data_IF_431561809541
#
_entry.id   IF_431561809541
#
_cell.length_a   1.000
_cell.length_b   1.000
_cell.length_c   1.000
_cell.angle_alpha   90.00
_cell.angle_beta   90.00
_cell.angle_gamma   90.00
#
_symmetry.space_group_name_H-M   'P 1'
#
loop_
_entity.id
_entity.type
_entity.pdbx_description
1 polymer ?
#
# COMPACT_ATOMS: atom_id res chain seq x y z
N UNK A 1 -13.37 20.89 27.09
CA UNK A 1 -14.22 20.79 26.06
C UNK A 1 -13.04 21.11 24.78
N UNK A 2 -13.18 19.56 24.09
CA UNK A 2 -12.52 19.16 22.94
C UNK A 2 -12.77 20.03 21.55
N UNK A 3 -12.17 21.63 21.39
CA UNK A 3 -12.57 22.34 20.35
C UNK A 3 -12.55 21.44 19.04
N UNK A 4 -13.81 21.89 18.18
CA UNK A 4 -13.71 20.90 17.06
C UNK A 4 -12.55 22.23 15.99
N UNK A 5 -12.06 20.67 14.92
CA UNK A 5 -11.11 21.51 13.95
C UNK A 5 -12.13 21.58 12.63
N UNK A 6 -11.91 22.84 11.94
CA UNK A 6 -10.61 23.64 11.91
C UNK A 6 -11.04 24.64 13.59
N UNK A 7 -10.17 24.83 13.85
CA UNK A 7 -10.01 26.22 15.09
C UNK A 7 -9.45 27.47 14.82
N UNK A 8 -10.18 28.49 14.73
CA UNK A 8 -9.83 29.71 14.11
C UNK A 8 -7.89 30.06 15.17
N UNK A 9 -7.62 29.54 16.45
CA UNK A 9 -6.57 30.10 17.13
C UNK A 9 -5.37 29.48 16.43
N UNK A 10 -5.77 27.85 15.93
CA UNK A 10 -4.94 27.17 15.07
C UNK A 10 -4.24 26.32 16.13
N UNK A 11 -4.83 26.23 17.38
CA UNK A 11 -4.52 25.29 18.53
C UNK A 11 -3.58 23.69 18.47
N UNK A 12 -5.30 23.35 17.28
CA UNK A 12 -4.90 22.23 17.20
C UNK A 12 -3.85 21.48 16.35
N UNK A 13 -3.52 22.60 15.44
CA UNK A 13 -2.05 22.53 14.61
C UNK A 13 -1.01 22.54 15.77
N UNK A 14 -1.20 23.62 16.66
CA UNK A 14 -0.05 24.24 17.15
C UNK A 14 0.26 22.92 18.17
N UNK A 15 -0.61 22.32 19.58
CA UNK A 15 -0.72 20.92 19.82
C UNK A 15 -0.08 19.47 19.06
N UNK A 16 -0.49 19.55 18.10
CA UNK A 16 0.12 18.17 16.96
C UNK A 16 1.47 18.59 16.61
N UNK A 17 1.90 19.63 16.11
CA UNK A 17 3.70 20.27 15.94
C UNK A 17 4.33 19.99 16.84
N UNK A 18 3.62 20.41 18.22
CA UNK A 18 4.52 20.52 19.92
C UNK A 18 4.41 18.60 20.19
N UNK A 19 3.71 18.25 19.96
CA UNK A 19 3.52 16.49 20.50
C UNK A 19 4.26 15.67 19.47
N UNK A 20 5.39 15.81 18.05
CA UNK A 20 6.17 15.63 17.06
C UNK A 20 7.61 15.78 17.64
N UNK A 21 8.20 14.50 18.01
CA UNK A 21 9.56 15.28 18.81
C UNK A 21 10.43 15.26 17.51
N UNK A 22 10.14 16.53 16.95
CA UNK A 22 11.06 17.05 15.77
C UNK A 22 12.00 17.80 16.55
N UNK A 23 13.09 17.28 16.40
CA UNK A 23 14.77 17.82 17.00
C UNK A 23 15.16 18.79 15.64
N UNK A 24 14.46 19.30 14.96
CA UNK A 24 14.70 20.60 14.20
C UNK A 24 13.63 21.74 13.84
N UNK A 25 13.83 23.08 14.17
CA UNK A 25 13.12 23.83 14.07
C UNK A 25 12.75 24.16 12.77
N UNK A 26 13.63 23.86 11.33
CA UNK A 26 12.97 23.95 10.11
C UNK A 26 11.94 23.18 9.77
N UNK A 27 11.76 21.96 10.69
CA UNK A 27 11.37 20.57 9.94
C UNK A 27 9.76 21.35 10.82
N UNK A 28 9.91 21.85 12.21
CA UNK A 28 8.51 22.35 12.43
C UNK A 28 7.85 23.51 12.12
N UNK A 29 8.42 24.68 11.47
CA UNK A 29 7.96 25.71 10.78
C UNK A 29 7.79 24.94 9.46
N UNK A 30 8.22 23.80 8.72
CA UNK A 30 7.48 23.18 7.70
C UNK A 30 5.99 22.99 7.70
N UNK A 31 6.34 21.95 8.66
CA UNK A 31 4.72 21.15 9.31
C UNK A 31 4.01 21.82 9.49
N UNK A 32 4.08 23.45 10.07
CA UNK A 32 3.30 24.07 10.48
C UNK A 32 2.33 24.50 9.26
N UNK A 33 3.95 25.32 8.26
CA UNK A 33 4.29 26.01 7.16
C UNK A 33 2.28 25.27 5.90
N UNK A 34 2.55 23.74 6.31
CA UNK A 34 1.96 23.03 5.16
C UNK A 34 0.25 22.93 5.86
N UNK A 35 0.40 22.52 7.21
CA UNK A 35 -0.62 22.38 8.19
C UNK A 35 -1.83 23.42 7.92
N UNK A 36 -1.26 24.66 8.37
CA UNK A 36 -1.67 25.76 7.97
C UNK A 36 -2.67 26.35 6.59
N UNK A 37 -1.64 26.12 5.83
CA UNK A 37 -2.10 26.31 4.23
C UNK A 37 -3.49 25.06 3.63
N UNK A 38 -3.36 23.89 4.55
CA UNK A 38 -4.44 23.15 4.48
C UNK A 38 -5.67 23.83 5.20
N UNK A 39 -5.47 24.15 6.57
CA UNK A 39 -6.90 24.78 7.23
C UNK A 39 -6.84 25.42 6.50
N UNK A 40 -6.56 26.37 5.90
CA UNK A 40 -6.70 27.77 5.02
C UNK A 40 -8.22 27.45 3.91
N UNK A 41 -7.48 26.37 3.14
CA UNK A 41 -8.41 25.70 2.32
C UNK A 41 -10.01 25.44 2.99
N UNK A 42 -9.78 24.39 4.01
CA UNK A 42 -10.64 23.55 4.70
C UNK A 42 -11.43 24.82 5.24
N UNK A 43 -10.94 25.68 6.17
CA UNK A 43 -11.98 26.92 6.11
C UNK A 43 -12.96 27.54 5.12
N UNK A 44 -11.99 27.74 3.69
CA UNK A 44 -12.72 28.20 2.88
C UNK A 44 -14.00 27.31 2.26
N UNK A 45 -13.63 25.92 2.23
CA UNK A 45 -14.39 25.03 2.07
C UNK A 45 -15.64 24.42 2.75
N UNK A 46 -15.63 24.98 3.64
CA UNK A 46 -16.33 24.58 5.24
C UNK A 46 -16.67 23.29 5.75
N UNK A 47 -16.48 22.57 4.50
CA UNK A 47 -16.59 20.76 4.74
C UNK A 47 -14.91 20.46 4.83
N UNK A 48 -14.45 19.19 5.53
CA UNK A 48 -13.14 18.07 4.98
C UNK A 48 -13.71 17.15 4.37
N UNK A 49 -13.83 17.36 2.81
CA UNK A 49 -14.38 16.39 2.19
C UNK A 49 -13.38 15.83 0.92
N UNK A 50 -13.52 14.72 0.20
CA UNK A 50 -12.46 14.92 -0.99
C UNK A 50 -12.50 16.47 -2.09
N UNK A 51 -13.36 16.98 -2.16
CA UNK A 51 -12.83 18.41 -2.85
C UNK A 51 -12.29 19.45 -2.05
N UNK A 52 -12.16 19.60 -0.48
CA UNK A 52 -11.25 20.08 -0.23
C UNK A 52 -10.03 19.44 0.11
N UNK A 53 -9.42 18.67 -0.16
CA UNK A 53 -8.80 17.69 -0.37
C UNK A 53 -7.59 17.50 -1.88
N UNK A 54 -8.54 18.33 -2.90
CA UNK A 54 -8.30 18.22 -4.39
C UNK A 54 -7.81 19.83 -4.62
N UNK A 55 -8.60 21.04 -3.95
CA UNK A 55 -8.15 22.42 -3.90
C UNK A 55 -7.06 22.73 -3.49
N UNK A 56 -6.57 21.74 -2.07
CA UNK A 56 -5.60 22.40 -1.52
C UNK A 56 -4.45 21.61 -2.54
N UNK A 57 -4.55 20.44 -2.73
CA UNK A 57 -3.33 19.87 -3.82
C UNK A 57 -3.24 20.67 -5.05
N UNK A 58 -4.66 21.05 -5.99
CA UNK A 58 -4.47 22.13 -7.23
C UNK A 58 -3.35 23.43 -6.46
N UNK A 59 -4.27 24.07 -5.64
CA UNK A 59 -3.55 25.20 -5.53
C UNK A 59 -1.96 25.18 -4.82
N UNK A 60 -1.78 24.23 -4.02
CA UNK A 60 0.03 24.10 -4.46
C UNK A 60 0.74 23.14 -5.10
N UNK A 61 -0.27 22.48 -6.62
CA UNK A 61 0.57 22.06 -6.80
C UNK A 61 1.14 23.21 -8.22
N UNK A 62 0.56 24.31 -8.10
CA UNK A 62 1.16 25.62 -9.16
C UNK A 62 2.54 26.27 -8.04
N UNK A 63 2.53 25.70 -7.03
CA UNK A 63 3.83 26.39 -6.13
C UNK A 63 5.18 25.06 -5.78
N UNK A 64 4.91 23.83 -5.90
CA UNK A 64 5.53 23.13 -5.43
C UNK A 64 6.12 21.61 -6.41
N UNK A 65 6.77 20.85 -7.13
CA UNK A 65 6.74 19.70 -7.67
C UNK A 65 6.28 19.06 -7.11
N UNK A 66 5.86 17.96 -7.86
CA UNK A 66 4.73 17.04 -7.63
C UNK A 66 5.37 16.11 -6.04
N UNK A 67 6.43 15.70 -6.48
CA UNK A 67 7.89 15.21 -5.59
C UNK A 67 7.52 15.34 -3.94
N UNK A 68 7.54 16.84 -4.06
CA UNK A 68 7.30 17.65 -3.09
C UNK A 68 5.71 17.43 -2.76
N UNK A 69 5.07 17.87 -3.36
CA UNK A 69 3.78 18.04 -2.64
C UNK A 69 3.12 15.87 -2.05
N UNK A 70 3.75 14.91 -2.79
CA UNK A 70 3.63 13.90 -2.85
C UNK A 70 4.16 13.71 -0.99
N UNK A 71 5.21 14.35 -0.77
CA UNK A 71 5.97 14.38 0.45
C UNK A 71 5.06 14.66 1.48
N UNK A 72 4.63 16.09 1.15
CA UNK A 72 3.22 16.81 2.24
C UNK A 72 2.45 16.08 2.80
N UNK A 73 1.91 15.20 1.72
CA UNK A 73 0.71 14.92 2.06
C UNK A 73 0.79 13.89 3.06
N UNK A 74 1.91 13.33 3.42
CA UNK A 74 2.01 12.47 4.67
C UNK A 74 1.85 13.06 5.76
N UNK A 75 2.26 14.36 5.60
CA UNK A 75 1.78 15.47 6.97
C UNK A 75 0.32 15.68 7.03
N UNK A 76 -0.38 15.74 6.08
CA UNK A 76 -1.85 15.90 6.16
C UNK A 76 -2.27 14.43 6.55
N UNK A 77 -1.96 13.11 6.05
CA UNK A 77 -2.35 11.78 6.34
C UNK A 77 -2.16 11.76 7.73
N UNK A 78 -0.94 11.84 8.81
CA UNK A 78 -0.89 11.87 9.77
C UNK A 78 -1.64 12.48 11.30
N UNK A 79 -1.83 13.88 10.05
CA UNK A 79 -2.56 14.80 10.85
C UNK A 79 -3.90 14.86 11.23
N UNK A 80 -4.55 14.15 10.33
CA UNK A 80 -5.94 13.81 9.76
C UNK A 80 -6.38 12.64 10.80
N UNK A 81 -5.66 11.36 11.01
CA UNK A 81 -5.13 10.10 11.85
C UNK A 81 -5.19 11.07 13.32
N UNK A 82 -4.54 12.00 13.54
CA UNK A 82 -4.45 12.58 15.16
C UNK A 82 -5.55 13.51 15.41
N UNK A 83 -6.35 14.14 14.27
CA UNK A 83 -7.54 14.77 14.57
C UNK A 83 -8.71 13.98 14.96
N UNK A 84 -8.56 12.86 14.33
CA UNK A 84 -9.70 11.50 14.37
C UNK A 84 -9.55 11.12 16.00
N UNK A 85 -8.47 10.34 16.05
CA UNK A 85 -7.86 9.72 17.13
C UNK A 85 -8.31 10.85 18.46
N UNK A 86 -8.28 11.82 18.34
CA UNK A 86 -8.17 12.99 19.28
C UNK A 86 -10.01 13.80 19.69
N UNK A 87 -10.73 13.07 18.67
CA UNK A 87 -12.11 13.80 18.46
C UNK A 87 -12.41 15.01 17.76
N UNK A 88 -11.81 15.42 17.30
CA UNK A 88 -11.55 16.81 16.68
C UNK A 88 -12.03 17.19 15.60
N UNK A 89 -11.86 15.83 14.86
CA UNK A 89 -13.23 15.42 13.28
C UNK A 89 -14.22 13.72 13.49
N UNK A 90 -15.23 13.90 12.71
CA UNK A 90 -15.93 12.93 13.14
C UNK A 90 -15.09 11.76 12.09
N UNK A 91 -14.99 12.65 10.80
CA UNK A 91 -14.58 11.42 9.74
C UNK A 91 -13.41 11.84 9.19
N UNK A 92 -12.84 10.55 8.82
CA UNK A 92 -11.15 11.05 7.69
C UNK A 92 -11.36 10.87 6.24
N UNK A 93 -11.87 11.90 4.99
CA UNK A 93 -11.54 11.74 3.97
C UNK A 93 -10.63 10.83 3.10
N UNK A 94 -9.58 10.87 3.86
CA UNK A 94 -8.48 9.87 2.99
C UNK A 94 -8.83 8.09 3.67
N UNK A 95 -9.06 7.92 4.80
CA UNK A 95 -9.82 6.66 5.33
C UNK A 95 -11.16 6.23 4.26
N UNK A 96 -12.09 7.22 4.61
CA UNK A 96 -13.31 7.06 3.61
C UNK A 96 -12.92 6.38 2.45
N UNK A 97 -11.82 7.17 1.48
CA UNK A 97 -11.41 6.72 -0.15
C UNK A 97 -10.85 5.74 -0.17
N UNK A 98 -9.88 5.07 1.20
CA UNK A 98 -9.59 4.28 1.23
C UNK A 98 -10.15 2.55 1.46
N UNK A 99 -11.41 2.59 2.62
CA UNK A 99 -12.23 2.17 2.42
C UNK A 99 -12.76 1.96 1.48
N UNK A 100 -13.03 3.05 0.05
CA UNK A 100 -14.58 2.52 -0.78
C UNK A 100 -13.32 1.87 -1.92
N UNK A 101 -12.02 2.36 -2.00
CA UNK A 101 -11.17 1.83 -2.84
C UNK A 101 -10.77 0.12 -2.04
N UNK A 102 -11.07 0.05 -1.30
CA UNK A 102 -10.14 -1.67 -0.83
C UNK A 102 -8.87 -1.70 -0.69
N UNK A 103 -8.19 -0.44 -0.22
CA UNK A 103 -6.85 0.10 -0.10
C UNK A 103 -6.00 0.11 1.06
N UNK A 104 -5.27 -0.68 1.20
CA UNK A 104 -4.18 -0.49 2.86
C UNK A 104 -4.02 0.67 2.40
N UNK A 105 -3.37 0.79 1.60
CA UNK A 105 -2.24 2.26 1.28
C UNK A 105 -3.09 3.41 0.99
N UNK A 106 -2.23 4.54 1.59
CA UNK A 106 -2.88 5.84 1.38
C UNK A 106 -1.92 6.73 0.04
N UNK A 107 -1.13 6.05 -0.08
CA UNK A 107 -0.66 6.95 -1.12
C UNK A 107 -1.21 6.89 -3.07
N UNK A 108 -1.56 5.74 -2.97
CA UNK A 108 -2.00 5.36 -4.09
C UNK A 108 -3.58 6.52 -3.90
N UNK A 109 -4.32 6.37 -2.83
CA UNK A 109 -5.14 7.37 -2.95
C UNK A 109 -4.90 9.08 -3.48
N UNK A 110 -3.58 9.66 -2.83
CA UNK A 110 -2.75 11.15 -2.66
C UNK A 110 -2.50 11.05 -4.40
N UNK A 111 -1.73 10.10 -4.64
CA UNK A 111 -1.42 9.82 -6.34
C UNK A 111 -2.84 10.28 -7.45
N UNK A 112 -3.88 9.47 -7.27
CA UNK A 112 -4.88 9.97 -7.83
C UNK A 112 -5.10 11.29 -7.86
N UNK A 113 -5.42 11.74 -6.46
CA UNK A 113 -6.27 13.00 -6.24
C UNK A 113 -5.42 13.98 -7.12
N UNK A 114 -4.50 14.01 -7.09
CA UNK A 114 -3.47 14.78 -7.95
C UNK A 114 -3.19 14.58 -9.43
N UNK A 115 -3.97 13.30 -9.84
CA UNK A 115 -3.80 13.29 -11.20
C UNK A 115 -4.84 14.39 -11.98
N UNK A 116 -5.10 14.37 -13.48
CA UNK A 116 -5.67 15.55 -14.31
C UNK A 116 -7.09 14.78 -13.93
N UNK A 117 -7.31 13.71 -14.03
CA UNK A 117 -8.36 13.20 -13.23
C UNK A 117 -8.82 12.39 -12.71
N UNK A 118 -9.14 12.85 -11.08
CA UNK A 118 -9.20 12.25 -9.71
C UNK A 118 -10.16 11.21 -9.67
N UNK A 119 -11.16 11.22 -10.72
CA UNK A 119 -12.43 10.49 -10.23
C UNK A 119 -11.92 8.89 -11.36
N UNK A 120 -11.73 9.34 -12.55
CA UNK A 120 -11.58 8.41 -13.13
C UNK A 120 -9.69 7.07 -12.38
N UNK A 121 -9.33 7.92 -11.73
CA UNK A 121 -7.96 7.36 -10.79
C UNK A 121 -8.20 6.34 -9.89
N UNK A 122 -8.90 7.31 -9.33
CA UNK A 122 -9.60 6.51 -8.21
C UNK A 122 -9.88 5.46 -8.50
N UNK A 123 -11.16 5.88 -9.58
CA UNK A 123 -11.98 4.34 -9.82
C UNK A 123 -11.25 3.22 -10.36
N UNK A 124 -10.07 3.47 -10.96
CA UNK A 124 -8.72 2.81 -10.97
C UNK A 124 -8.42 1.72 -10.14
N UNK A 125 -8.55 2.60 -8.95
CA UNK A 125 -7.87 1.95 -7.51
C UNK A 125 -8.74 1.07 -6.89
N UNK A 126 -9.93 1.26 -7.16
CA UNK A 126 -10.81 0.22 -6.72
C UNK A 126 -10.67 -1.19 -6.84
N UNK A 127 -10.70 -1.57 -5.77
CA UNK A 127 -10.26 -3.05 -5.30
C UNK A 127 -11.50 -3.79 -5.49
N UNK A 128 -12.02 -5.16 -5.72
CA UNK A 128 -13.19 -6.10 -5.42
C UNK A 128 -12.83 -6.19 -3.90
N UNK A 129 -14.03 -6.42 -3.14
CA UNK A 129 -14.03 -6.54 -1.52
C UNK A 129 -13.31 -7.35 -1.08
N UNK A 130 -12.96 -7.34 0.39
CA UNK A 130 -12.20 -8.27 0.60
C UNK A 130 -13.08 -9.49 0.94
N UNK A 131 -12.66 -10.55 0.64
CA UNK A 131 -13.42 -12.03 0.90
C UNK A 131 -14.78 -12.10 0.03
N UNK A 132 -14.99 -11.34 -0.58
CA UNK A 132 -16.02 -11.14 -1.56
C UNK A 132 -16.25 -12.39 -2.86
N UNK A 133 -15.59 -13.42 -2.81
CA UNK A 133 -15.77 -14.43 -3.99
C UNK A 133 -16.40 -15.44 -3.33
N UNK A 134 -16.41 -16.74 -3.82
CA UNK A 134 -17.44 -18.06 -3.48
C UNK A 134 -16.98 -18.63 -2.31
N UNK A 135 -15.45 -18.56 -2.48
CA UNK A 135 -14.54 -18.94 -1.46
C UNK A 135 -14.40 -18.02 -0.28
N UNK A 136 -14.53 -16.51 -0.36
CA UNK A 136 -14.27 -15.15 0.24
C UNK A 136 -14.49 -15.84 2.13
N UNK A 137 -15.75 -16.40 2.51
CA UNK A 137 -15.80 -16.83 3.68
C UNK A 137 -15.38 -17.57 4.14
N UNK A 138 -14.96 -18.99 3.35
CA UNK A 138 -14.00 -20.06 4.04
C UNK A 138 -12.58 -19.37 4.37
N UNK A 139 -12.10 -18.33 3.46
CA UNK A 139 -11.35 -17.71 3.76
C UNK A 139 -10.92 -17.38 4.78
N UNK A 140 -11.72 -16.20 5.13
CA UNK A 140 -12.09 -15.52 6.05
C UNK A 140 -12.03 -15.94 7.64
N UNK A 141 -12.83 -17.00 7.62
CA UNK A 141 -13.56 -18.02 8.57
C UNK A 141 -12.39 -18.24 8.98
N UNK A 142 -10.68 -18.99 8.33
CA UNK A 142 -9.69 -19.76 7.92
C UNK A 142 -8.28 -18.72 9.09
N UNK A 143 -8.61 -17.21 8.37
CA UNK A 143 -7.44 -16.24 8.86
C UNK A 143 -8.12 -15.93 10.61
N UNK A 144 -9.49 -15.82 10.45
CA UNK A 144 -10.08 -15.30 12.22
C UNK A 144 -9.54 -16.53 12.73
N UNK A 145 -9.84 -17.53 13.02
CA UNK A 145 -9.25 -18.90 13.32
C UNK A 145 -7.77 -18.95 13.54
N UNK A 146 -7.36 -18.77 12.84
CA UNK A 146 -5.45 -18.53 12.76
C UNK A 146 -5.41 -17.65 14.04
N UNK A 147 -6.04 -16.00 13.79
CA UNK A 147 -5.64 -15.19 14.51
C UNK A 147 -5.68 -15.73 16.17
N UNK A 148 -7.09 -16.33 16.02
CA UNK A 148 -7.67 -16.57 17.80
C UNK A 148 -6.69 -17.87 18.33
N UNK A 149 -5.83 -18.11 17.28
CA UNK A 149 -5.12 -19.41 18.60
C UNK A 149 -3.65 -18.56 18.35
N UNK A 150 -3.80 -17.14 18.59
CA UNK A 150 -2.52 -16.20 18.58
C UNK A 150 -1.38 -16.78 17.68
N UNK A 151 -1.49 -16.78 16.54
CA UNK A 151 -0.52 -17.32 14.93
C UNK A 151 -0.81 -15.49 14.70
N UNK A 152 0.11 -14.96 14.82
CA UNK A 152 0.81 -13.48 13.84
C UNK A 152 -0.35 -13.28 12.30
N UNK A 153 0.41 -14.46 11.64
CA UNK A 153 -0.50 -14.79 10.65
C UNK A 153 -0.77 -13.85 9.49
N UNK A 154 0.86 -12.99 9.14
CA UNK A 154 0.65 -11.81 8.62
C UNK A 154 0.56 -11.89 7.07
N UNK A 155 1.51 -12.99 6.09
CA UNK A 155 1.47 -13.05 5.09
C UNK A 155 0.37 -13.79 4.05
N UNK A 156 -0.02 -14.64 5.15
CA UNK A 156 -0.84 -15.85 4.51
C UNK A 156 -2.43 -14.96 4.26
N UNK A 157 -2.92 -14.16 5.00
CA UNK A 157 -3.98 -13.47 4.44
C UNK A 157 -3.97 -12.98 3.16
N UNK A 158 -3.02 -12.12 3.31
CA UNK A 158 -2.58 -11.36 1.80
C UNK A 158 -2.45 -12.45 0.50
N UNK A 159 -2.20 -13.22 0.24
CA UNK A 159 -2.20 -14.47 -0.20
C UNK A 159 -3.49 -14.81 -0.95
N UNK A 160 -4.68 -15.05 0.33
CA UNK A 160 -5.74 -15.24 0.13
C UNK A 160 -6.72 -14.00 -0.48
N UNK A 161 -6.34 -12.73 -0.32
CA UNK A 161 -6.75 -11.48 -0.48
C UNK A 161 -6.36 -11.27 -2.18
N UNK A 162 -5.43 -11.77 -2.73
CA UNK A 162 -4.87 -11.66 -3.72
C UNK A 162 -5.75 -12.64 -4.62
N UNK A 163 -5.76 -14.32 -4.18
CA UNK A 163 -6.64 -15.18 -5.18
C UNK A 163 -8.35 -15.05 -4.92
N UNK A 164 -8.67 -14.17 -4.04
CA UNK A 164 -10.30 -13.66 -3.56
C UNK A 164 -10.23 -12.78 -4.72
N UNK A 165 -9.89 -11.97 -5.16
CA UNK A 165 -9.56 -11.11 -5.81
C UNK A 165 -9.79 -11.91 -7.42
N UNK A 166 -8.62 -12.46 -7.63
CA UNK A 166 -8.62 -13.36 -8.57
C UNK A 166 -9.98 -14.08 -9.01
N UNK A 167 -10.46 -14.67 -8.07
CA UNK A 167 -11.89 -15.39 -8.88
C UNK A 167 -12.80 -14.15 -8.57
N UNK A 168 -13.16 -13.06 -7.81
CA UNK A 168 -14.22 -11.97 -7.75
C UNK A 168 -13.49 -11.64 -9.70
N UNK A 169 -13.10 -11.45 -10.07
CA UNK A 169 -12.53 -11.16 -11.33
C UNK A 169 -13.12 -11.96 -12.66
N UNK A 170 -12.96 -13.14 -11.99
CA UNK A 170 -13.34 -14.53 -12.95
C UNK A 170 -14.62 -14.79 -12.48
N UNK A 171 -15.53 -14.15 -12.97
CA UNK A 171 -16.71 -14.99 -11.93
C UNK A 171 -17.26 -16.56 -12.78
N UNK A 172 -16.97 -16.43 -13.98
CA UNK A 172 -16.66 -17.94 -15.34
C UNK A 172 -16.24 -18.86 -14.04
N UNK A 173 -15.41 -18.82 -13.02
CA UNK A 173 -14.52 -19.88 -12.35
C UNK A 173 -15.69 -20.24 -10.97
N UNK A 174 -16.66 -19.73 -10.72
CA UNK A 174 -17.40 -20.02 -9.39
C UNK A 174 -17.86 -20.93 -9.15
N UNK A 175 -18.16 -21.22 -10.39
CA UNK A 175 -19.10 -23.04 -10.37
C UNK A 175 -17.72 -24.33 -10.74
N UNK A 176 -16.61 -23.95 -10.57
CA UNK A 176 -15.37 -24.95 -11.22
C UNK A 176 -15.04 -25.24 -9.80
N UNK A 177 -13.98 -26.66 -9.99
CA UNK A 177 -13.33 -27.17 -8.51
C UNK A 177 -12.38 -26.21 -8.15
N UNK A 178 -12.15 -26.38 -6.83
CA UNK A 178 -11.03 -26.08 -5.77
C UNK A 178 -9.86 -25.55 -6.98
N UNK A 179 -9.44 -27.43 -7.54
CA UNK A 179 -8.23 -27.11 -8.56
C UNK A 179 -7.88 -26.89 -9.08
N UNK A 180 -9.14 -26.48 -10.20
CA UNK A 180 -9.61 -25.49 -11.62
C UNK A 180 -9.01 -24.00 -10.76
N UNK A 181 -9.96 -23.53 -10.21
CA UNK A 181 -9.64 -22.32 -9.63
C UNK A 181 -8.35 -22.11 -9.25
N UNK A 182 -7.43 -22.85 -8.44
CA UNK A 182 -5.98 -22.54 -8.09
C UNK A 182 -5.09 -23.01 -9.42
N UNK A 183 -4.97 -23.62 -10.09
CA UNK A 183 -4.66 -23.69 -11.66
C UNK A 183 -4.40 -22.96 -12.24
N UNK A 184 -5.90 -22.16 -12.98
CA UNK A 184 -5.77 -21.12 -13.60
C UNK A 184 -5.42 -19.93 -12.92
N UNK A 185 -5.60 -19.20 -11.25
CA UNK A 185 -4.53 -18.34 -10.52
C UNK A 185 -2.83 -18.58 -10.78
N UNK A 186 -2.86 -20.18 -10.41
CA UNK A 186 -1.41 -20.35 -10.79
C UNK A 186 -0.73 -19.76 -12.66
N UNK A 187 -1.58 -20.31 -13.33
CA UNK A 187 -1.44 -19.66 -14.79
C UNK A 187 -1.52 -18.10 -14.86
N UNK A 188 -1.59 -17.43 -14.09
CA UNK A 188 -1.92 -15.57 -14.38
C UNK A 188 -0.68 -14.98 -14.27
N UNK A 189 0.42 -15.92 -13.95
CA UNK A 189 1.84 -15.17 -13.74
C UNK A 189 2.59 -16.62 -13.86
N UNK A 190 3.47 -16.63 -14.95
CA UNK A 190 4.35 -17.84 -15.67
C UNK A 190 5.84 -17.87 -14.10
N UNK A 191 5.55 -16.80 -13.41
CA UNK A 191 6.89 -17.11 -12.38
C UNK A 191 6.99 -18.01 -11.58
N UNK A 192 8.01 -18.79 -11.39
CA UNK A 192 8.50 -19.55 -10.18
C UNK A 192 7.91 -19.35 -9.08
N UNK A 193 8.18 -18.51 -8.56
CA UNK A 193 7.16 -17.70 -7.19
C UNK A 193 5.60 -18.17 -7.20
N UNK A 194 4.95 -17.94 -8.31
CA UNK A 194 3.50 -18.59 -8.67
C UNK A 194 3.20 -19.79 -8.47
N UNK A 195 4.14 -21.10 -8.90
CA UNK A 195 4.16 -22.30 -8.70
C UNK A 195 4.49 -22.02 -7.48
N UNK A 196 5.30 -21.87 -6.36
CA UNK A 196 5.31 -21.82 -5.01
C UNK A 196 4.01 -22.01 -4.43
N UNK A 197 3.39 -20.23 -4.48
CA UNK A 197 2.14 -19.72 -4.05
C UNK A 197 1.09 -20.80 -4.64
N UNK A 198 0.88 -21.17 -5.55
CA UNK A 198 -0.17 -22.54 -5.85
C UNK A 198 0.08 -23.60 -5.20
N UNK A 199 0.86 -24.09 -4.74
CA UNK A 199 1.25 -25.23 -3.59
C UNK A 199 1.36 -25.04 -2.60
N UNK A 200 1.03 -23.63 -2.10
CA UNK A 200 0.89 -22.91 -0.88
C UNK A 200 -1.04 -23.07 -0.58
N UNK A 201 -1.51 -22.31 -1.19
CA UNK A 201 -3.00 -22.61 -1.33
C UNK A 201 -3.47 -23.74 -1.36
N UNK A 202 -3.50 -24.91 -2.47
CA UNK A 202 -3.29 -26.10 -2.15
C UNK A 202 -3.50 -26.48 -0.72
N UNK A 203 -2.34 -26.95 -0.10
CA UNK A 203 -1.56 -27.16 1.26
C UNK A 203 -2.84 -26.44 2.22
N UNK A 204 -3.04 -24.95 2.40
CA UNK A 204 -3.57 -24.15 2.80
C UNK A 204 -5.49 -24.84 2.62
N UNK A 205 -5.87 -24.69 1.66
CA UNK A 205 -7.16 -25.11 1.72
C UNK A 205 -7.31 -27.03 1.71
N UNK A 206 -6.62 -27.71 1.58
CA UNK A 206 -6.74 -29.15 1.76
C UNK A 206 -6.56 -29.12 3.41
N UNK A 207 -6.17 -28.13 4.30
CA UNK A 207 -5.49 -28.26 5.65
C UNK A 207 -7.30 -27.67 6.40
N UNK A 208 -7.89 -26.79 5.55
CA UNK A 208 -9.35 -26.41 5.80
C UNK A 208 -10.13 -27.58 5.65
N UNK A 209 -10.44 -27.81 4.29
CA UNK A 209 -11.17 -29.00 3.92
C UNK A 209 -11.35 -30.32 5.04
N UNK A 210 -10.04 -30.94 5.49
CA UNK A 210 -10.11 -31.80 6.57
C UNK A 210 -10.47 -31.68 7.74
N UNK A 211 -10.42 -30.00 8.00
CA UNK A 211 -11.15 -29.71 9.32
C UNK A 211 -12.86 -29.92 9.55
N UNK A 212 -13.06 -29.89 8.18
CA UNK A 212 -14.29 -29.96 8.25
C UNK A 212 -15.30 -31.40 7.97
N UNK A 213 -14.21 -32.19 7.28
CA UNK A 213 -14.08 -33.84 7.00
C UNK A 213 -12.54 -34.31 7.47
N UNK A 214 -12.84 -35.08 8.56
CA UNK A 214 -11.63 -35.51 8.93
C UNK A 214 -11.11 -37.01 8.21
N UNK A 215 -12.31 -37.35 7.19
CA UNK A 215 -11.79 -38.51 6.33
C UNK A 215 -11.24 -38.12 5.27
N UNK A 216 -11.33 -36.69 4.70
CA UNK A 216 -10.41 -36.73 3.76
C UNK A 216 -8.81 -36.49 3.93
N UNK A 217 -8.22 -37.39 2.62
CA UNK A 217 -7.08 -37.16 2.84
C UNK A 217 -6.06 -36.51 3.08
N UNK A 218 -5.10 -37.08 3.53
CA UNK A 218 -3.98 -35.78 4.01
C UNK A 218 -3.13 -35.73 2.88
N UNK A 219 -2.96 -34.32 2.44
CA UNK A 219 -2.08 -34.08 1.19
C UNK A 219 -0.90 -33.91 1.69
N UNK A 220 0.55 -34.36 1.18
CA UNK A 220 1.84 -34.58 1.82
C UNK A 220 2.28 -33.23 0.58
N UNK A 221 2.54 -31.92 1.11
CA UNK A 221 3.32 -30.83 0.75
C UNK A 221 4.10 -31.32 -0.71
N UNK A 222 4.41 -30.50 -1.51
CA UNK A 222 5.15 -30.68 -2.56
C UNK A 222 6.47 -30.01 -2.24
N UNK A 223 7.85 -30.22 -1.81
CA UNK A 223 9.11 -29.03 -1.41
C UNK A 223 9.28 -28.63 -2.68
N UNK A 224 9.36 -28.94 -4.31
CA UNK A 224 9.92 -28.32 -5.61
C UNK A 224 9.56 -27.23 -5.72
N UNK A 225 8.74 -26.62 -5.61
CA UNK A 225 8.21 -25.34 -5.80
C UNK A 225 8.88 -24.67 -5.38
N UNK A 226 9.13 -24.83 -3.64
CA UNK A 226 9.64 -24.03 -2.61
C UNK A 226 11.14 -23.69 -3.08
N UNK A 227 11.84 -25.31 -3.20
CA UNK A 227 13.35 -25.10 -3.39
C UNK A 227 13.67 -24.64 -4.75
N UNK A 228 12.78 -24.45 -5.80
CA UNK A 228 13.21 -23.77 -7.31
C UNK A 228 13.33 -22.60 -6.88
N UNK A 229 12.39 -21.44 -5.79
CA UNK A 229 12.24 -20.31 -5.67
C UNK A 229 12.95 -20.06 -5.15
N UNK A 230 13.92 -21.01 -4.15
CA UNK A 230 14.89 -20.48 -3.27
C UNK A 230 16.54 -20.64 -3.72
N UNK A 231 16.58 -21.86 -4.99
CA UNK A 231 17.54 -21.59 -5.81
C UNK A 231 17.65 -20.39 -6.83
N UNK A 232 16.46 -19.63 -7.41
CA UNK A 232 16.75 -18.26 -8.12
C UNK A 232 17.05 -17.65 -6.88
N UNK A 233 16.18 -17.31 -5.69
CA UNK A 233 16.84 -16.21 -5.11
C UNK A 233 18.53 -16.54 -4.10
N UNK A 234 18.56 -17.78 -4.60
CA UNK A 234 20.06 -18.05 -3.94
C UNK A 234 21.02 -17.71 -4.46
N UNK A 235 20.88 -17.74 -6.47
CA UNK A 235 21.52 -17.77 -7.65
C UNK A 235 22.18 -16.01 -7.28
N UNK A 236 23.35 -15.90 -7.01
CA UNK A 236 23.90 -14.43 -7.14
C UNK A 236 23.85 -13.92 -9.03
N UNK A 237 23.35 -12.95 -8.63
CA UNK A 237 23.31 -11.86 -10.36
C UNK A 237 24.95 -12.14 -10.65
N UNK A 238 25.75 -12.52 -10.96
CA UNK A 238 26.78 -11.80 -11.79
C UNK A 238 26.73 -11.22 -12.89
N UNK A 239 27.34 -9.84 -12.00
CA UNK A 239 27.31 -9.00 -12.84
C UNK A 239 28.09 -9.24 -14.26
N UNK A 240 27.69 -8.94 -15.88
CA UNK A 240 28.60 -9.09 -16.97
C UNK A 240 29.34 -7.76 -17.01
N UNK A 241 29.86 -7.53 -17.90
CA UNK A 241 30.65 -6.23 -17.99
C UNK A 241 29.94 -5.02 -18.55
N UNK A 242 28.86 -5.71 -19.95
CA UNK A 242 27.36 -5.01 -19.94
C UNK A 242 26.49 -4.74 -18.84
N UNK A 243 26.17 -5.30 -17.62
CA UNK A 243 25.44 -4.68 -16.26
C UNK A 243 26.09 -3.83 -15.84
N UNK A 244 27.80 -3.62 -15.87
CA UNK A 244 28.59 -3.01 -14.86
C UNK A 244 27.97 -1.39 -15.47
N UNK A 245 28.65 -1.57 -17.19
CA UNK A 245 28.47 -0.07 -17.60
C UNK A 245 27.14 0.20 -17.74
N UNK A 246 26.40 -0.29 -17.45
CA UNK A 246 24.31 0.00 -17.95
C UNK A 246 24.71 0.33 -16.04
N UNK A 247 24.78 -0.12 -15.34
CA UNK A 247 25.16 0.23 -13.88
C UNK A 247 25.68 1.82 -13.57
N UNK A 248 27.26 1.86 -14.23
CA UNK A 248 27.38 3.09 -14.33
C UNK A 248 26.78 4.50 -15.04
N UNK A 249 26.42 4.10 -16.33
CA UNK A 249 25.18 4.78 -16.65
C UNK A 249 24.80 5.32 -16.17
N UNK A 250 23.45 4.21 -15.36
CA UNK A 250 22.55 4.64 -14.16
C UNK A 250 22.83 5.96 -13.25
N UNK A 251 24.36 5.27 -12.78
CA UNK A 251 24.44 6.48 -11.53
C UNK A 251 24.36 7.47 -12.04
N UNK A 252 25.31 7.60 -12.91
CA UNK A 252 25.36 9.23 -14.16
C UNK A 252 24.01 9.51 -14.15
N UNK A 253 23.42 9.24 -14.77
CA UNK A 253 21.98 9.64 -14.78
C UNK A 253 21.17 10.08 -14.07
N UNK A 254 21.71 9.54 -12.42
CA UNK A 254 20.23 9.62 -11.59
C UNK A 254 19.78 11.35 -11.18
N UNK A 255 19.05 11.33 -11.05
CA UNK A 255 18.34 12.44 -11.04
C UNK A 255 18.54 12.84 -9.59
N UNK A 256 19.33 14.38 -9.20
CA UNK A 256 19.72 14.71 -7.89
C UNK A 256 19.39 15.80 -7.87
N UNK A 257 18.63 16.94 -7.82
CA UNK A 257 17.65 18.00 -8.25
C UNK A 257 18.48 18.80 -6.88
N UNK A 258 19.17 18.63 -5.53
CA UNK A 258 19.22 19.06 -4.91
C UNK A 258 20.75 18.77 -4.15
N UNK A 259 21.38 17.80 -5.01
CA UNK A 259 23.43 17.15 -4.82
C UNK A 259 23.52 17.14 -6.25
N UNK A 260 24.01 17.94 -6.95
CA UNK A 260 24.59 17.62 -8.03
C UNK A 260 25.66 17.12 -8.62
N UNK A 261 26.65 16.54 -7.24
CA UNK A 261 27.64 15.92 -7.35
C UNK A 261 27.18 14.33 -7.38
N UNK A 262 26.25 14.17 -6.31
CA UNK A 262 25.39 12.48 -5.92
C UNK A 262 25.89 11.82 -7.51
N UNK A 263 25.10 12.15 -8.83
CA UNK A 263 25.46 11.04 -9.72
C UNK A 263 27.09 10.78 -9.65
N UNK A 264 28.03 11.79 -9.94
CA UNK A 264 29.71 11.52 -9.83
C UNK A 264 29.83 10.95 -8.82
N UNK A 265 29.22 11.12 -7.63
CA UNK A 265 29.79 10.28 -6.53
C UNK A 265 29.56 9.24 -6.10
N UNK A 266 28.06 8.80 -6.90
CA UNK A 266 27.70 7.53 -6.94
C UNK A 266 28.34 6.21 -7.77
N UNK A 267 28.36 7.11 -9.20
CA UNK A 267 29.84 6.65 -10.18
C UNK A 267 30.81 6.07 -9.77
N UNK A 268 31.68 7.58 -9.16
CA UNK A 268 33.27 7.06 -8.61
C UNK A 268 32.93 6.25 -7.31
N UNK A 269 32.14 5.90 -6.41
CA UNK A 269 32.08 4.93 -5.68
C UNK A 269 31.61 3.37 -5.91
N UNK A 270 31.23 3.46 -7.37
CA UNK A 270 30.58 2.13 -7.96
C UNK A 270 32.11 1.50 -9.02
N UNK A 271 32.73 2.40 -9.23
CA UNK A 271 34.11 2.62 -9.87
C UNK A 271 35.49 1.77 -9.21
N UNK A 272 35.28 2.36 -7.71
CA UNK A 272 36.70 1.88 -6.84
C UNK A 272 35.98 0.43 -6.30
N UNK A 273 34.83 0.21 -5.95
CA UNK A 273 34.35 -0.67 -5.14
C UNK A 273 34.70 -2.11 -6.00
#
# INVERSE_FOLDING_TARGET
>A
MTSRWPDPDRARIGSYVASLDLRNLKSRTCYRQVLHSFQDIVERHEVLDQQALQAWLRELATRWATSTLLHRTRIIDRFLDYLLVTGAIDHNPVEALREACHIKQCMPIWRALISRSPEQALAKLRQPKPFGSVLGEVMAEHVAMMRRRGYKYTSQPERFLQFDRFLQLNPQLETQPLSVMIDQWAATKGTRNHAYERENLERIFAKILRRRDPSAPRRRPDPRPRKEVARQWRKPHIYSPADVRRMLDIARSYPSPRATLRPLSIYTMLLLA
#
